data_IF_715180033560
#
_entry.id   IF_715180033560
#
_cell.length_a   1.000
_cell.length_b   1.000
_cell.length_c   1.000
_cell.angle_alpha   90.00
_cell.angle_beta   90.00
_cell.angle_gamma   90.00
#
_symmetry.space_group_name_H-M   'P 1'
#
loop_
_entity.id
_entity.type
_entity.pdbx_description
1 polymer ?
#
# COMPACT_ATOMS: atom_id res chain seq x y z
N UNK A 1 -2.16 -1.47 13.04
CA UNK A 1 -1.96 -2.67 11.62
C UNK A 1 -2.83 -3.08 10.97
N UNK A 2 -2.20 -4.01 9.95
CA UNK A 2 -2.98 -4.54 9.36
C UNK A 2 -4.48 -4.11 8.31
N UNK A 3 -5.29 -4.97 8.00
CA UNK A 3 -6.47 -4.38 6.87
C UNK A 3 -7.85 -3.36 7.35
N UNK A 4 -7.72 -2.95 8.73
CA UNK A 4 -8.33 -1.89 9.15
C UNK A 4 -7.66 -0.56 8.81
N UNK A 5 -6.04 -0.85 8.56
CA UNK A 5 -6.24 0.58 8.16
C UNK A 5 -5.99 0.95 6.61
N UNK A 6 -6.31 0.01 5.80
CA UNK A 6 -6.51 0.24 4.26
C UNK A 6 -7.21 1.54 3.90
N UNK A 7 -8.09 1.81 4.29
CA UNK A 7 -8.56 3.32 3.90
C UNK A 7 -8.18 4.26 4.86
N UNK A 8 -7.86 4.33 5.35
CA UNK A 8 -7.34 5.28 6.37
C UNK A 8 -5.82 6.22 5.82
N UNK A 9 -5.55 4.99 5.91
CA UNK A 9 -3.72 5.02 5.56
C UNK A 9 -4.05 5.60 3.61
N UNK A 10 -4.67 5.09 2.99
CA UNK A 10 -4.92 5.22 1.53
C UNK A 10 -5.29 6.68 1.18
N UNK A 11 -6.30 7.44 2.27
CA UNK A 11 -6.52 8.67 2.07
C UNK A 11 -5.37 9.58 2.73
N UNK A 12 -4.63 9.00 3.49
CA UNK A 12 -4.06 9.81 4.05
C UNK A 12 -2.37 10.02 3.25
N UNK A 13 -1.93 9.21 2.59
CA UNK A 13 -1.83 8.94 1.31
C UNK A 13 -1.77 9.70 0.32
N UNK A 14 -2.83 10.32 0.00
CA UNK A 14 -3.32 10.85 -0.93
C UNK A 14 -3.09 12.33 -0.80
N UNK A 15 -3.70 12.94 0.25
CA UNK A 15 -3.35 14.18 0.89
C UNK A 15 -2.13 14.32 0.97
N UNK A 16 -1.11 14.00 1.72
CA UNK A 16 0.29 14.24 1.58
C UNK A 16 0.69 14.17 0.01
N UNK A 17 0.69 13.22 -0.93
CA UNK A 17 1.09 13.07 -2.34
C UNK A 17 0.95 14.83 -2.68
N UNK A 18 -0.74 14.86 -2.51
CA UNK A 18 -1.24 16.07 -3.62
C UNK A 18 -0.26 17.40 -2.87
N UNK A 19 0.31 17.47 -1.75
CA UNK A 19 0.51 18.56 -0.54
C UNK A 19 2.61 18.63 -1.03
N UNK A 20 2.98 17.55 -1.31
CA UNK A 20 4.56 16.99 -0.79
C UNK A 20 4.94 17.29 -1.88
N UNK A 21 6.05 17.68 -2.61
CA UNK A 21 7.28 17.44 -3.59
C UNK A 21 8.30 16.17 -3.05
N UNK A 22 7.95 16.11 -1.72
CA UNK A 22 8.81 14.48 -1.25
C UNK A 22 8.29 13.17 -1.82
N UNK A 23 8.95 12.67 -2.52
CA UNK A 23 8.76 10.77 -2.49
C UNK A 23 7.60 10.22 -1.42
N UNK A 24 6.53 9.63 -1.50
CA UNK A 24 5.45 9.24 -1.00
C UNK A 24 5.77 7.71 -0.88
N UNK A 25 6.00 6.84 0.60
CA UNK A 25 6.26 5.71 0.76
C UNK A 25 4.79 5.09 1.55
N UNK A 26 3.93 4.50 0.90
CA UNK A 26 2.68 3.82 1.59
C UNK A 26 3.22 2.22 2.83
N UNK A 27 2.56 2.67 3.77
CA UNK A 27 2.47 1.71 4.42
C UNK A 27 1.39 1.17 5.16
N UNK A 28 0.48 0.19 5.39
CA UNK A 28 -0.78 0.02 6.19
C UNK A 28 -1.61 -0.75 5.31
N UNK A 29 -2.56 -1.90 5.76
CA UNK A 29 -3.49 -2.16 5.42
C UNK A 29 -3.63 -2.76 3.38
N UNK A 30 -1.80 -3.48 3.29
CA UNK A 30 -1.76 -4.08 2.09
C UNK A 30 -2.08 -5.55 2.12
N UNK A 31 -2.83 -6.23 1.51
CA UNK A 31 -3.01 -7.76 1.77
C UNK A 31 -3.37 -8.37 0.61
N UNK A 32 -3.08 -7.91 -0.35
CA UNK A 32 -3.86 -8.50 -1.92
C UNK A 32 -3.14 -7.29 -2.94
N UNK A 33 -3.67 -7.40 -4.13
CA UNK A 33 -3.06 -6.60 -5.37
C UNK A 33 -3.82 -5.23 -5.46
N UNK A 34 -4.80 -5.53 -5.39
CA UNK A 34 -5.99 -3.91 -5.34
C UNK A 34 -5.42 -3.05 -4.36
N UNK A 35 -5.40 -3.74 -3.24
CA UNK A 35 -4.97 -2.15 -2.28
C UNK A 35 -3.44 -2.28 -2.29
N UNK A 36 -2.21 -2.62 -2.36
CA UNK A 36 -1.49 -2.35 -3.33
C UNK A 36 -1.35 -1.16 -4.43
N UNK A 37 -2.44 -1.69 -5.28
CA UNK A 37 -2.94 -0.58 -6.65
C UNK A 37 -3.13 0.77 -6.23
N UNK A 38 -4.08 0.40 -5.01
CA UNK A 38 -4.65 2.00 -4.48
C UNK A 38 -3.50 2.56 -4.07
N UNK A 39 -2.89 1.86 -3.18
CA UNK A 39 -1.52 2.82 -2.66
C UNK A 39 -0.76 3.72 -4.03
N UNK A 40 -0.17 3.21 -5.14
CA UNK A 40 0.16 3.71 -6.08
C UNK A 40 -0.86 4.68 -6.56
N UNK A 41 -2.11 4.27 -7.26
CA UNK A 41 -3.00 5.57 -6.84
C UNK A 41 -3.53 6.78 -6.54
N UNK A 42 -3.10 6.63 -5.18
CA UNK A 42 -3.24 7.51 -3.77
C UNK A 42 -1.85 8.28 -4.38
N UNK A 43 -1.18 8.43 -4.65
CA UNK A 43 0.34 9.12 -5.29
C UNK A 43 1.35 8.62 -4.99
N UNK A 44 1.77 7.28 -4.24
CA UNK A 44 2.44 6.59 -3.27
C UNK A 44 3.85 6.28 -4.81
N UNK A 45 4.80 6.37 -4.03
CA UNK A 45 5.72 5.96 -5.07
C UNK A 45 6.45 4.55 -4.67
N UNK A 46 6.68 4.14 -3.40
CA UNK A 46 6.58 2.69 -2.71
C UNK A 46 5.58 2.34 -2.10
N UNK A 47 5.76 0.88 -1.42
CA UNK A 47 5.03 0.65 -0.70
C UNK A 47 6.01 -0.39 0.10
N UNK A 48 5.44 -0.34 1.34
CA UNK A 48 6.05 -1.51 2.53
C UNK A 48 4.75 -2.28 3.13
N UNK A 49 5.15 -3.56 3.22
CA UNK A 49 4.54 -4.58 3.83
C UNK A 49 5.20 -5.23 5.09
N UNK A 50 4.27 -5.04 6.14
CA UNK A 50 4.16 -6.05 7.15
C UNK A 50 3.60 -7.54 7.09
N UNK A 51 2.21 -7.17 7.96
CA UNK A 51 1.29 -7.45 8.37
C UNK A 51 0.47 -8.42 7.07
N UNK A 52 0.61 -7.96 6.08
CA UNK A 52 0.24 -8.88 4.79
C UNK A 52 0.61 -9.82 4.33
N UNK A 53 2.39 -9.37 4.81
CA UNK A 53 3.23 -10.74 4.66
C UNK A 53 2.96 -11.79 5.78
N UNK A 54 2.74 -11.63 6.72
CA UNK A 54 2.40 -12.39 8.06
C UNK A 54 1.29 -13.01 7.72
N UNK A 55 0.51 -12.69 7.26
CA UNK A 55 -0.67 -13.94 7.22
C UNK A 55 -1.08 -14.03 5.60
N UNK A 56 -0.72 -13.87 4.97
CA UNK A 56 -0.48 -13.51 3.52
C UNK A 56 0.66 -14.98 2.89
N UNK A 57 1.75 -14.67 3.59
CA UNK A 57 3.29 -15.25 3.34
C UNK A 57 3.54 -14.78 2.08
N UNK A 58 5.08 -15.35 1.57
CA UNK A 58 5.14 -14.47 0.21
C UNK A 58 4.78 -14.51 -0.94
N UNK A 59 3.98 -15.29 -1.10
CA UNK A 59 3.13 -15.40 -2.30
C UNK A 59 1.88 -14.12 -2.62
N UNK A 60 1.80 -13.05 -1.56
CA UNK A 60 1.42 -12.09 -1.59
C UNK A 60 2.52 -10.97 -2.62
N UNK A 61 3.79 -10.70 -2.25
CA UNK A 61 4.65 -10.25 -3.07
C UNK A 61 4.64 -10.43 -4.61
N UNK A 62 4.27 -11.89 -4.77
CA UNK A 62 4.27 -12.74 -6.22
C UNK A 62 2.91 -12.12 -6.64
N UNK A 63 1.77 -12.26 -6.15
CA UNK A 63 0.51 -12.03 -6.31
C UNK A 63 0.65 -10.19 -6.68
N UNK A 64 1.49 -9.25 -5.90
CA UNK A 64 1.22 -7.86 -6.17
C UNK A 64 1.46 -7.50 -7.42
N UNK A 65 3.21 -8.26 -7.67
CA UNK A 65 3.97 -8.01 -8.76
C UNK A 65 3.61 -8.21 -10.43
N UNK A 66 3.30 -9.44 -10.12
CA UNK A 66 2.08 -9.68 -11.14
C UNK A 66 1.12 -9.00 -11.83
N UNK A 67 0.48 -8.09 -11.27
CA UNK A 67 -0.27 -7.36 -11.15
C UNK A 67 -0.12 -5.44 -11.22
N UNK A 68 0.86 -5.20 -11.13
CA UNK A 68 1.27 -3.51 -11.26
C UNK A 68 1.59 -3.56 -13.04
#
# INVERSE_FOLDING_TARGET
SGAPLRDKSTALVREIAARSTIPVIASGGIFDAESARGKFQAGAQLIQLYTGLVYRGPQLLREIIDSL
#
